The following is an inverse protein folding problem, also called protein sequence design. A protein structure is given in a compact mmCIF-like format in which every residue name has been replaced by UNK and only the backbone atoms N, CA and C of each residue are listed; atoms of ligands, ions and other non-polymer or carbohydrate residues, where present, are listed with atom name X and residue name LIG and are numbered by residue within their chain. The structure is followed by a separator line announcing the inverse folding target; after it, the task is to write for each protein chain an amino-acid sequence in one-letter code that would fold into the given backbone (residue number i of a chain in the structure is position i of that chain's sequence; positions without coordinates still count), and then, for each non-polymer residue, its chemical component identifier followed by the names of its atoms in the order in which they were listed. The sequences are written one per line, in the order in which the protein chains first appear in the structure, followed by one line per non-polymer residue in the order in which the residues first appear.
data_IF_221384697101
#
_entry.id   IF_221384697101
#
_cell.length_a   1.000
_cell.length_b   1.000
_cell.length_c   1.000
_cell.angle_alpha   90.00
_cell.angle_beta   90.00
_cell.angle_gamma   90.00
#
_symmetry.space_group_name_H-M   'P 1'
#
loop_
_entity.id
_entity.type
_entity.pdbx_description
1 polymer ?
#
# COMPACT_ATOMS: atom_id res chain seq x y z
N UNK A 1 -5.00 -11.08 -20.60
CA UNK A 1 -5.54 -10.29 -19.42
C UNK A 1 -5.55 -9.01 -19.42
N UNK A 2 -5.47 -7.94 -18.59
CA UNK A 2 -5.82 -6.27 -18.55
C UNK A 2 -4.29 -5.97 -18.62
N UNK A 3 -3.63 -7.54 -17.88
CA UNK A 3 -2.32 -6.56 -17.65
C UNK A 3 -1.00 -7.53 -18.94
N UNK A 4 -1.28 -7.48 -19.75
CA UNK A 4 -0.69 -9.15 -20.67
C UNK A 4 0.31 -8.13 -21.47
N UNK A 5 1.17 -8.96 -20.65
CA UNK A 5 2.76 -8.21 -21.27
C UNK A 5 3.47 -6.99 -20.48
N UNK A 6 3.02 -6.67 -19.41
CA UNK A 6 3.19 -5.64 -18.42
C UNK A 6 4.15 -6.28 -17.80
N UNK A 7 5.41 -5.81 -17.68
CA UNK A 7 6.23 -6.14 -16.73
C UNK A 7 6.19 -5.15 -15.55
N UNK A 8 6.58 -5.48 -14.12
CA UNK A 8 6.22 -5.40 -12.82
C UNK A 8 7.37 -5.72 -12.01
N UNK A 9 7.17 -5.30 -10.88
CA UNK A 9 8.07 -5.93 -9.32
C UNK A 9 7.10 -5.69 -8.15
N UNK A 10 7.18 -5.90 -7.73
CA UNK A 10 6.72 -6.70 -6.32
C UNK A 10 7.31 -6.46 -5.12
N UNK A 11 6.80 -5.94 -3.64
CA UNK A 11 7.06 -5.90 -2.29
C UNK A 11 7.76 -7.24 -2.11
N UNK A 12 8.67 -7.35 -1.63
CA UNK A 12 9.55 -8.79 -1.11
C UNK A 12 9.04 -9.52 -0.33
N UNK A 13 8.20 -9.01 0.66
CA UNK A 13 7.59 -9.74 1.42
C UNK A 13 6.15 -10.74 0.82
N UNK A 14 5.61 -10.64 -0.46
CA UNK A 14 4.76 -11.39 -1.77
C UNK A 14 5.80 -12.59 -2.17
N UNK A 15 5.33 -14.08 -1.30
CA UNK A 15 5.51 -15.14 -1.98
C UNK A 15 5.63 -15.36 -3.67
N UNK A 16 6.65 -15.52 -4.52
CA UNK A 16 6.84 -16.28 -5.74
C UNK A 16 7.75 -17.12 -5.68
N UNK A 17 6.73 -18.16 -6.64
CA UNK A 17 7.16 -19.65 -6.48
C UNK A 17 8.98 -19.42 -7.13
N UNK A 18 9.27 -20.30 -6.24
CA UNK A 18 11.54 -20.45 -6.60
C UNK A 18 11.83 -19.09 -5.96
N UNK A 19 11.47 -18.02 -5.78
CA UNK A 19 12.60 -16.85 -5.12
C UNK A 19 12.43 -16.48 -3.81
N UNK A 20 13.41 -16.21 -3.21
CA UNK A 20 13.38 -15.99 -1.86
C UNK A 20 12.24 -14.96 -0.83
N UNK A 21 12.00 -15.49 0.27
CA UNK A 21 10.88 -14.13 0.74
C UNK A 21 11.28 -14.25 2.08
N UNK A 22 12.64 -13.31 2.83
CA UNK A 22 12.90 -12.94 3.75
C UNK A 22 12.15 -12.03 5.05
N UNK A 23 12.22 -10.91 4.45
CA UNK A 23 11.39 -9.85 5.31
C UNK A 23 12.60 -9.08 5.85
N UNK A 24 13.40 -9.27 4.61
CA UNK A 24 14.94 -8.75 5.20
C UNK A 24 15.76 -9.38 6.69
N UNK A 25 14.93 -9.86 7.08
CA UNK A 25 15.29 -11.11 8.26
C UNK A 25 16.35 -11.98 8.02
N UNK A 26 17.46 -11.90 8.23
CA UNK A 26 18.70 -12.91 8.51
C UNK A 26 18.47 -14.30 8.42
N UNK A 27 17.64 -14.66 9.43
CA UNK A 27 17.06 -15.87 9.97
C UNK A 27 16.51 -16.49 8.59
N UNK A 28 15.75 -15.86 7.46
CA UNK A 28 14.96 -16.66 6.41
C UNK A 28 15.99 -16.07 5.16
N UNK A 29 17.32 -15.77 5.67
CA UNK A 29 18.01 -15.39 4.36
C UNK A 29 17.78 -16.47 2.98
N UNK A 30 17.62 -17.63 3.38
CA UNK A 30 17.67 -19.15 2.73
C UNK A 30 15.77 -19.30 2.50
N UNK A 31 15.19 -18.62 2.79
CA UNK A 31 13.62 -19.15 2.63
C UNK A 31 13.53 -18.96 1.33
N UNK A 32 12.52 -19.69 0.67
CA UNK A 32 12.43 -19.67 -0.51
C UNK A 32 10.57 -20.32 -0.91
N UNK A 33 10.35 -19.37 -1.36
CA UNK A 33 8.59 -19.41 -1.73
C UNK A 33 8.21 -20.72 -2.41
N UNK A 34 7.44 -21.79 -1.65
CA UNK A 34 7.17 -23.02 -2.12
C UNK A 34 6.19 -22.56 -3.67
N UNK A 35 5.08 -21.93 -3.62
CA UNK A 35 3.92 -21.35 -4.47
C UNK A 35 4.15 -19.96 -4.55
N UNK A 36 3.92 -19.38 -5.44
CA UNK A 36 3.10 -17.82 -5.62
C UNK A 36 1.81 -17.68 -4.43
N UNK A 37 1.92 -16.54 -3.83
CA UNK A 37 1.06 -16.06 -3.12
C UNK A 37 -0.31 -15.75 -4.41
N UNK A 38 -1.62 -15.55 -3.14
CA UNK A 38 -2.60 -15.11 -4.43
C UNK A 38 -2.69 -13.92 -5.34
N UNK A 39 -2.26 -12.87 -4.80
CA UNK A 39 -2.22 -11.68 -5.20
C UNK A 39 -1.28 -11.80 -6.39
N UNK A 40 0.37 -12.64 -6.39
CA UNK A 40 1.18 -13.02 -7.58
C UNK A 40 0.45 -13.99 -8.28
N UNK A 41 -0.29 -14.40 -8.10
CA UNK A 41 -1.28 -15.59 -9.16
C UNK A 41 -2.20 -14.24 -9.96
N UNK A 42 -2.97 -14.04 -9.35
CA UNK A 42 -3.65 -13.07 -9.77
C UNK A 42 -3.21 -11.86 -11.11
N UNK A 43 -2.03 -11.24 -10.81
CA UNK A 43 -1.39 -10.65 -12.06
C UNK A 43 -0.42 -11.54 -12.30
N UNK A 44 -0.34 -12.54 -12.51
CA UNK A 44 -0.01 -13.62 -13.67
C UNK A 44 -0.93 -13.63 -14.85
N UNK A 45 -2.15 -14.86 -13.54
CA UNK A 45 -3.50 -14.52 -14.78
C UNK A 45 -3.83 -13.39 -15.67
N UNK A 46 -3.83 -12.19 -14.90
CA UNK A 46 -4.12 -11.04 -15.75
C UNK A 46 -2.87 -10.74 -16.78
N UNK A 47 -2.03 -11.71 -16.46
CA UNK A 47 -1.04 -11.13 -17.92
C UNK A 47 0.63 -10.37 -17.43
N UNK A 48 0.56 -10.19 -15.98
CA UNK A 48 1.62 -9.27 -15.75
C UNK A 48 3.28 -10.49 -15.70
N UNK A 49 3.84 -9.29 -15.85
CA UNK A 49 5.60 -10.92 -16.21
C UNK A 49 6.61 -9.89 -14.52
N UNK A 50 6.49 -10.54 -13.50
CA UNK A 50 7.67 -10.15 -12.28
C UNK A 50 9.11 -10.07 -12.94
N UNK A 51 9.77 -9.11 -12.84
CA UNK A 51 10.90 -8.73 -13.03
C UNK A 51 11.68 -8.62 -11.66
N UNK A 52 10.94 -9.21 -10.51
CA UNK A 52 11.65 -9.45 -9.52
C UNK A 52 11.33 -8.57 -8.32
N UNK A 53 11.65 -8.71 -7.30
CA UNK A 53 11.15 -7.98 -5.51
C UNK A 53 11.95 -6.99 -5.56
N UNK A 54 10.85 -6.02 -5.16
CA UNK A 54 11.80 -4.71 -4.01
C UNK A 54 11.97 -4.54 -2.85
N UNK A 55 13.14 -4.32 -2.26
CA UNK A 55 13.56 -4.00 -0.96
C UNK A 55 12.99 -3.67 -0.15
N UNK A 56 12.35 -3.77 1.42
CA UNK A 56 12.14 -3.67 2.29
C UNK A 56 12.82 -3.52 3.48
N UNK A 57 12.16 -2.73 4.51
CA UNK A 57 13.45 -3.22 6.25
C UNK A 57 13.32 -4.13 6.45
N UNK A 58 13.99 -4.64 7.56
CA UNK A 58 13.90 -6.25 8.70
C UNK A 58 12.35 -6.46 9.26
N UNK A 59 11.63 -7.25 8.98
CA UNK A 59 10.64 -7.67 9.53
C UNK A 59 9.59 -6.52 9.47
N UNK A 60 9.56 -6.04 8.17
CA UNK A 60 8.49 -4.79 7.64
C UNK A 60 8.57 -3.53 8.83
N UNK A 61 9.13 -3.47 9.55
CA UNK A 61 9.06 -2.50 11.06
C UNK A 61 9.90 -0.94 10.69
N UNK A 62 10.05 -0.33 9.81
CA UNK A 62 10.68 0.65 10.07
C UNK A 62 9.92 1.48 8.60
N UNK A 63 10.04 2.74 8.39
CA UNK A 63 9.71 3.42 7.44
C UNK A 63 11.08 3.75 7.08
N UNK A 64 12.57 2.89 6.90
CA UNK A 64 13.15 3.24 5.72
C UNK A 64 13.41 1.81 5.65
N UNK A 65 13.21 1.79 4.50
CA UNK A 65 13.74 0.44 3.94
C UNK A 65 15.14 0.23 3.71
N UNK A 66 15.10 -0.43 4.61
CA UNK A 66 17.10 -1.42 4.67
C UNK A 66 17.09 -2.71 5.49
N UNK A 67 17.98 -3.84 5.00
CA UNK A 67 18.43 -5.08 5.84
C UNK A 67 19.77 -5.28 5.37
N UNK A 68 19.92 -6.46 6.27
CA UNK A 68 21.53 -6.58 6.06
C UNK A 68 21.71 -7.71 4.98
N UNK A 69 20.54 -7.68 4.53
CA UNK A 69 20.66 -9.17 3.07
C UNK A 69 20.23 -8.53 1.75
N UNK A 70 19.90 -7.07 1.58
CA UNK A 70 19.74 -6.80 0.51
C UNK A 70 20.13 -5.04 0.14
N UNK A 71 20.50 -4.14 1.63
CA UNK A 71 20.92 -3.25 1.78
C UNK A 71 19.89 -2.37 1.37
N UNK A 72 20.45 -0.98 1.27
CA UNK A 72 19.63 0.34 1.87
C UNK A 72 19.09 0.83 0.11
N UNK A 73 17.71 1.39 0.09
CA UNK A 73 16.84 1.68 -1.01
C UNK A 73 16.97 3.62 -0.32
N UNK A 74 17.79 4.34 -1.13
CA UNK A 74 17.14 5.33 -1.09
C UNK A 74 16.54 6.14 -1.90
N UNK A 75 15.68 7.74 -1.51
CA UNK A 75 14.87 8.37 -2.37
C UNK A 75 15.02 8.42 -3.83
N UNK A 76 14.63 7.96 -5.27
CA UNK A 76 15.35 9.03 -6.11
C UNK A 76 15.19 9.86 -6.55
N UNK A 77 14.59 10.79 -5.52
CA UNK A 77 14.20 12.37 -6.14
C UNK A 77 15.77 12.95 -5.10
N UNK A 78 15.84 12.58 -3.91
CA UNK A 78 17.49 12.94 -3.20
C UNK A 78 17.84 11.88 -2.22
N UNK A 79 19.17 11.39 -2.95
CA UNK A 79 19.65 9.70 -2.59
C UNK A 79 19.85 10.08 -1.21
N UNK A 80 20.14 11.25 -0.50
CA UNK A 80 20.26 11.28 1.22
C UNK A 80 18.94 11.55 2.14
N UNK A 81 17.92 10.81 1.59
CA UNK A 81 16.44 10.97 2.07
C UNK A 81 16.04 9.53 1.97
N UNK A 82 15.10 9.57 2.97
CA UNK A 82 14.39 7.90 2.56
C UNK A 82 13.55 7.52 1.96
N UNK A 83 13.13 6.55 1.03
CA UNK A 83 12.09 6.38 0.72
C UNK A 83 10.82 6.09 1.22
N UNK A 84 10.64 5.85 2.48
CA UNK A 84 9.96 5.42 3.08
C UNK A 84 9.84 4.00 3.08
N UNK A 85 8.73 3.20 4.08
CA UNK A 85 8.95 2.21 4.38
C UNK A 85 7.19 1.63 4.77
N UNK A 86 7.25 0.25 4.92
CA UNK A 86 7.92 -0.75 4.30
C UNK A 86 7.68 -1.25 3.19
N UNK A 87 7.03 -0.60 2.38
CA UNK A 87 7.38 -0.70 0.78
C UNK A 87 8.02 0.06 0.01
N UNK A 88 9.03 0.91 1.01
CA UNK A 88 9.80 1.91 0.12
C UNK A 88 10.44 1.70 -1.20
N UNK A 89 11.16 0.02 -0.87
CA UNK A 89 11.91 -0.81 -2.31
C UNK A 89 10.87 -0.15 -3.50
N UNK A 90 9.14 -0.19 -3.21
CA UNK A 90 8.03 -0.62 -4.15
C UNK A 90 8.09 0.85 -4.75
N UNK A 91 8.12 1.89 -3.79
CA UNK A 91 8.28 3.04 -4.28
C UNK A 91 8.67 3.94 -4.70
N UNK A 92 9.88 3.50 -4.33
CA UNK A 92 11.31 3.95 -5.43
C UNK A 92 11.27 3.52 -6.56
N UNK A 93 10.99 2.47 -7.04
CA UNK A 93 10.75 1.93 -8.27
C UNK A 93 10.22 2.71 -9.43
N UNK A 94 8.98 2.68 -8.19
CA UNK A 94 7.65 3.78 -9.68
C UNK A 94 8.48 4.62 -9.92
N UNK A 95 8.94 5.78 -8.74
CA UNK A 95 9.08 6.67 -8.78
C UNK A 95 10.66 7.02 -9.62
N UNK A 96 11.65 6.08 -9.80
CA UNK A 96 12.47 5.75 -10.56
C UNK A 96 12.30 5.68 -12.24
N UNK A 97 11.15 4.89 -12.59
CA UNK A 97 10.89 4.53 -13.64
C UNK A 97 10.86 2.92 -14.10
N UNK A 98 11.21 2.60 -13.09
CA UNK A 98 11.89 0.88 -12.88
C UNK A 98 10.72 -0.06 -13.44
N UNK A 99 9.40 -0.20 -13.06
CA UNK A 99 8.50 -0.50 -13.20
C UNK A 99 7.52 0.35 -13.40
N UNK A 100 6.18 -0.10 -13.78
CA UNK A 100 5.02 0.91 -14.25
C UNK A 100 3.98 0.04 -12.81
N UNK A 101 3.88 -0.72 -12.09
CA UNK A 101 2.83 -1.22 -11.31
C UNK A 101 3.60 -1.96 -9.94
N UNK A 102 3.30 -2.17 -9.03
CA UNK A 102 3.83 -2.47 -7.85
C UNK A 102 2.32 -3.03 -6.78
N UNK A 103 2.40 -4.25 -6.17
CA UNK A 103 1.88 -4.24 -5.12
C UNK A 103 2.98 -4.18 -3.09
N UNK A 104 1.97 -3.44 -2.69
CA UNK A 104 2.83 -3.21 -0.69
C UNK A 104 2.04 -3.90 0.19
N UNK A 105 2.13 -3.51 0.66
CA UNK A 105 1.46 -4.13 2.27
C UNK A 105 1.32 -2.39 3.51
N UNK A 106 0.35 -2.54 4.17
CA UNK A 106 0.25 -1.62 5.04
C UNK A 106 -0.71 -1.96 6.19
N UNK A 107 0.40 -1.66 7.54
CA UNK A 107 -0.33 -2.13 8.27
C UNK A 107 0.05 -0.64 9.50
N UNK A 108 0.59 -0.05 9.54
CA UNK A 108 0.90 1.35 9.72
C UNK A 108 1.67 2.30 9.09
N UNK A 109 1.17 2.49 8.04
CA UNK A 109 1.54 3.74 7.18
C UNK A 109 2.33 3.07 5.67
N UNK A 110 2.53 1.38 5.58
CA UNK A 110 2.97 0.95 4.75
C UNK A 110 3.18 0.97 3.00
N UNK A 111 1.96 1.45 2.50
CA UNK A 111 1.77 1.71 1.70
C UNK A 111 2.09 3.27 1.42
N UNK A 112 1.11 4.05 2.09
CA UNK A 112 0.95 5.49 2.05
C UNK A 112 2.34 6.43 2.30
N UNK A 113 3.12 5.41 3.75
CA UNK A 113 4.54 6.72 3.95
C UNK A 113 5.05 6.37 2.29
N UNK A 114 4.88 5.71 2.12
CA UNK A 114 6.55 5.46 0.83
C UNK A 114 5.84 6.02 -0.47
N UNK A 115 4.43 6.25 -0.71
CA UNK A 115 3.74 6.62 -1.73
C UNK A 115 4.05 8.05 -1.43
N UNK A 116 3.95 8.61 -0.84
CA UNK A 116 4.15 9.93 -0.34
C UNK A 116 5.69 10.44 -0.40
N UNK A 117 6.14 9.76 0.28
CA UNK A 117 7.53 10.14 -0.04
C UNK A 117 8.91 10.03 -1.18
N UNK A 118 7.78 9.25 -2.11
CA UNK A 118 8.43 8.68 -3.07
C UNK A 118 7.81 9.48 -4.69
N UNK A 119 6.29 10.27 -4.04
CA UNK A 119 5.76 10.84 -5.25
C UNK A 119 4.98 10.28 -5.47
N UNK A 120 4.34 9.30 -5.62
CA UNK A 120 3.69 8.04 -6.06
C UNK A 120 2.55 8.20 -6.08
N UNK A 121 1.29 7.05 -5.93
CA UNK A 121 0.34 6.86 -5.85
C UNK A 121 0.22 5.22 -5.13
N UNK A 122 -0.47 5.29 -3.83
CA UNK A 122 -0.40 4.46 -2.75
C UNK A 122 -2.27 4.53 -2.49
N UNK A 123 -2.88 3.13 -2.36
CA UNK A 123 -3.97 2.51 -2.31
C UNK A 123 -4.32 1.52 -0.98
N UNK A 124 -4.28 2.24 0.12
CA UNK A 124 -4.50 1.17 1.33
C UNK A 124 -5.92 0.83 1.14
N UNK A 125 -6.55 -0.56 1.08
CA UNK A 125 -7.83 -1.14 0.33
C UNK A 125 -8.43 -1.21 2.32
N UNK A 126 -9.80 -1.31 1.88
CA UNK A 126 -10.64 -1.93 2.97
C UNK A 126 -10.24 -3.12 3.29
N UNK A 127 -9.56 -3.68 4.89
CA UNK A 127 -9.16 -4.52 5.51
C UNK A 127 -10.62 -6.14 4.65
N UNK A 128 -9.91 -7.22 4.04
CA UNK A 128 -10.18 -8.20 3.70
C UNK A 128 -10.70 -8.35 2.57
N UNK A 129 -10.87 -7.27 1.85
CA UNK A 129 -11.18 -7.21 0.35
C UNK A 129 -9.91 -7.74 -0.56
N UNK A 130 -8.98 -7.65 0.09
CA UNK A 130 -7.50 -8.44 -0.60
C UNK A 130 -7.20 -9.41 0.41
N UNK A 131 -7.07 -10.67 0.03
CA UNK A 131 -6.44 -11.93 1.10
C UNK A 131 -5.27 -11.51 0.65
N UNK A 132 -4.24 -11.81 2.54
CA UNK A 132 -2.99 -11.80 2.59
C UNK A 132 -2.41 -13.14 2.37
N UNK A 133 -3.00 -14.06 1.76
CA UNK A 133 -2.31 -15.38 0.92
C UNK A 133 -1.02 -15.39 0.53
N UNK A 134 -0.23 -15.64 0.84
CA UNK A 134 1.15 -15.83 0.30
C UNK A 134 2.02 -14.16 0.76
N UNK A 135 1.10 -13.24 1.81
CA UNK A 135 2.22 -12.05 2.24
C UNK A 135 2.45 -12.64 3.94
N UNK A 136 2.73 -13.71 3.99
CA UNK A 136 3.42 -14.43 5.47
C UNK A 136 4.77 -15.07 5.46
N UNK A 137 5.62 -14.65 6.29
CA UNK A 137 6.85 -15.08 6.38
C UNK A 137 6.71 -16.92 6.80
N UNK A 138 5.81 -17.14 7.55
CA UNK A 138 5.64 -18.25 8.34
C UNK A 138 4.37 -18.93 7.64
N UNK A 139 4.31 -20.02 7.05
CA UNK A 139 3.24 -20.55 6.69
C UNK A 139 1.84 -21.10 8.24
N UNK A 140 0.50 -20.87 7.93
CA UNK A 140 -0.61 -20.97 8.66
C UNK A 140 -0.61 -20.59 10.04
N UNK A 141 -0.41 -18.68 9.65
CA UNK A 141 -0.21 -17.97 10.86
C UNK A 141 -1.85 -17.12 9.80
N UNK A 142 -2.77 -16.81 10.64
CA UNK A 142 -3.96 -15.82 10.88
C UNK A 142 -3.37 -14.87 10.19
N UNK A 143 -4.73 -14.30 9.38
CA UNK A 143 -4.02 -13.04 8.66
C UNK A 143 -4.41 -11.84 9.96
N UNK A 144 -3.29 -10.70 9.96
CA UNK A 144 -3.11 -9.98 10.87
C UNK A 144 -4.55 -9.00 10.47
N UNK A 145 -4.78 -8.50 11.86
CA UNK A 145 -6.31 -7.11 12.21
C UNK A 145 -6.41 -6.52 11.41
N UNK A 146 -5.01 -5.73 11.41
CA UNK A 146 -4.76 -4.08 11.03
C UNK A 146 -3.80 -4.56 9.43
N UNK A 147 -3.14 -5.17 8.80
CA UNK A 147 -2.63 -5.37 8.07
C UNK A 147 -3.40 -5.41 6.34
N UNK A 148 -2.76 -4.66 5.81
CA UNK A 148 -4.02 -5.24 4.46
C UNK A 148 -2.53 -5.28 3.23
N UNK A 149 -3.17 -5.83 2.04
CA UNK A 149 -1.89 -5.61 0.92
C UNK A 149 -3.09 -4.45 0.02
N UNK A 150 -2.13 -3.75 -0.66
CA UNK A 150 -2.54 -3.04 -1.88
C UNK A 150 -1.60 -2.84 -2.99
N UNK A 151 -2.23 -1.96 -3.87
CA UNK A 151 -1.87 -1.72 -4.99
C UNK A 151 -0.77 -0.43 -4.97
N UNK A 152 0.40 -0.17 -5.46
CA UNK A 152 1.24 1.10 -6.15
C UNK A 152 0.98 1.06 -7.17
N UNK A 153 1.12 2.71 -7.94
CA UNK A 153 1.24 3.21 -9.39
C UNK A 153 1.36 4.35 -9.66
N UNK A 154 1.93 4.55 -10.60
CA UNK A 154 2.10 6.40 -11.42
C UNK A 154 1.08 7.35 -11.42
N UNK A 155 -0.16 6.56 -11.66
CA UNK A 155 -1.52 7.13 -11.93
C UNK A 155 -3.18 6.25 -11.37
N UNK A 156 -4.04 7.00 -11.00
CA UNK A 156 -5.03 6.81 -10.28
C UNK A 156 -5.64 5.38 -11.20
N UNK A 157 -5.79 5.55 -12.41
CA UNK A 157 -6.16 4.84 -13.11
C UNK A 157 -5.83 3.09 -13.35
N UNK A 158 -4.40 3.32 -13.38
CA UNK A 158 -3.41 2.19 -12.56
C UNK A 158 -3.71 1.64 -11.41
N UNK A 159 -3.99 2.44 -10.57
CA UNK A 159 -4.08 2.35 -9.29
C UNK A 159 -5.33 1.18 -8.96
N UNK A 160 -6.12 1.98 -9.93
CA UNK A 160 -7.49 1.30 -9.33
C UNK A 160 -7.59 -0.51 -10.70
N UNK A 161 -6.62 -0.02 -11.62
CA UNK A 161 -6.68 -1.23 -12.46
C UNK A 161 -5.81 -2.62 -11.50
N UNK A 162 -4.96 -2.17 -10.75
CA UNK A 162 -4.36 -3.17 -10.01
C UNK A 162 -4.80 -3.42 -8.96
N UNK A 163 -6.02 -2.44 -8.10
CA UNK A 163 -6.97 -2.91 -7.23
C UNK A 163 -7.84 -4.18 -7.84
N UNK A 164 -8.48 -3.86 -8.69
CA UNK A 164 -9.29 -4.70 -9.66
C UNK A 164 -9.04 -6.53 -9.80
N UNK A 165 -7.40 -6.24 -9.85
CA UNK A 165 -6.48 -7.36 -10.14
C UNK A 165 -6.92 -8.65 -8.97
N UNK A 166 -6.31 -7.36 -7.95
CA UNK A 166 -5.94 -8.02 -6.71
C UNK A 166 -7.05 -8.38 -5.25
N UNK A 167 -8.43 -7.91 -5.80
CA UNK A 167 -9.33 -7.83 -5.03
C UNK A 167 -10.31 -8.79 -5.37
N UNK A 168 -10.64 -9.44 -3.62
CA UNK A 168 -11.65 -10.60 -3.96
C UNK A 168 -11.38 -11.50 -2.86
N UNK A 169 -12.30 -12.73 -2.89
CA UNK A 169 -12.26 -13.88 -1.76
C UNK A 169 -11.06 -14.70 -2.28
N UNK A 170 -10.36 -15.51 -1.19
CA UNK A 170 -9.35 -15.92 -1.17
C UNK A 170 -10.28 -17.08 -1.87
N UNK A 171 -9.62 -18.44 -2.49
CA UNK A 171 -10.28 -19.49 -3.46
C UNK A 171 -10.69 -20.82 -2.83
N UNK A 172 -11.09 -20.98 -1.45
CA UNK A 172 -12.09 -21.41 -0.86
C UNK A 172 -13.31 -20.58 0.08
N UNK A 173 -12.75 -19.03 -0.20
CA UNK A 173 -14.29 -18.79 0.05
C UNK A 173 -14.80 -18.10 -1.22
N UNK A 174 -14.57 -18.37 -2.21
CA UNK A 174 -15.06 -17.65 -3.27
C UNK A 174 -16.42 -18.66 -3.63
N UNK A 175 -16.11 -19.85 -2.95
CA UNK A 175 -17.54 -20.90 -3.32
C UNK A 175 -18.77 -20.24 -2.38
N UNK A 176 -18.45 -19.09 -1.38
CA UNK A 176 -19.47 -18.97 -0.28
C UNK A 176 -20.00 -17.34 -0.88
N UNK A 177 -18.68 -16.44 -1.05
CA UNK A 177 -19.29 -14.88 -1.51
C UNK A 177 -18.42 -14.64 -2.69
N UNK A 178 -18.60 -12.89 -3.24
CA UNK A 178 -18.29 -12.72 -4.22
C UNK A 178 -18.09 -10.87 -3.99
N UNK A 179 -16.87 -10.87 -4.47
CA UNK A 179 -16.66 -9.33 -4.19
C UNK A 179 -17.65 -8.13 -5.06
N UNK A 180 -17.96 -7.22 -4.66
CA UNK A 180 -19.22 -6.65 -5.42
C UNK A 180 -18.78 -4.75 -5.05
N UNK A 181 -17.77 -4.13 -5.08
CA UNK A 181 -17.66 -2.62 -4.73
C UNK A 181 -19.00 -2.01 -5.58
N UNK A 182 -19.57 -1.11 -4.80
CA UNK A 182 -20.10 -0.11 -5.33
C UNK A 182 -19.49 0.81 -6.31
N UNK A 183 -20.17 0.92 -7.32
CA UNK A 183 -19.58 2.18 -8.62
C UNK A 183 -20.17 3.58 -7.65
N UNK A 184 -19.05 4.48 -7.66
CA UNK A 184 -19.36 6.19 -6.95
C UNK A 184 -21.05 6.10 -7.33
N UNK A 185 -21.42 6.41 -6.55
CA UNK A 185 -22.68 7.31 -7.00
C UNK A 185 -22.82 8.98 -7.50
N UNK A 186 -21.53 9.37 -7.32
CA UNK A 186 -21.59 10.84 -8.11
C UNK A 186 -20.88 11.03 -9.61
N UNK A 187 -21.18 12.00 -10.18
CA UNK A 187 -21.13 12.28 -11.36
C UNK A 187 -20.49 13.14 -11.34
N UNK A 188 -19.87 14.31 -10.33
CA UNK A 188 -19.23 15.68 -10.74
C UNK A 188 -18.57 15.39 -9.59
N UNK A 189 -17.59 16.44 -9.44
CA UNK A 189 -17.08 16.95 -8.00
C UNK A 189 -18.15 17.70 -7.63
N UNK A 190 -18.94 17.96 -7.97
CA UNK A 190 -20.08 19.15 -7.40
C UNK A 190 -20.70 18.95 -6.85
N UNK A 191 -21.01 16.95 -6.82
CA UNK A 191 -21.56 16.38 -5.76
C UNK A 191 -21.24 15.88 -4.49
N UNK A 192 -19.89 16.33 -4.32
CA UNK A 192 -19.17 16.11 -3.55
C UNK A 192 -18.82 16.72 -2.07
N UNK A 193 -19.14 15.81 -1.07
CA UNK A 193 -18.47 17.04 0.43
C UNK A 193 -17.68 16.17 0.76
N UNK A 194 -16.65 17.37 0.57
CA UNK A 194 -14.96 17.09 1.46
C UNK A 194 -15.22 17.28 2.83
N UNK A 195 -14.47 16.85 3.46
CA UNK A 195 -13.85 17.54 4.80
C UNK A 195 -12.48 17.39 4.55
N UNK A 196 -11.73 18.81 5.15
CA UNK A 196 -10.42 18.65 4.94
C UNK A 196 -9.79 18.75 6.93
N UNK A 197 -9.11 17.83 6.92
CA UNK A 197 -8.45 17.54 7.98
C UNK A 197 -6.81 17.66 7.68
N UNK A 198 -5.93 18.66 7.35
CA UNK A 198 -4.98 18.96 7.70
C UNK A 198 -3.77 18.39 8.71
N UNK A 199 -4.05 18.39 10.05
CA UNK A 199 -3.54 18.95 10.87
C UNK A 199 -4.06 18.24 12.40
N UNK A 200 -3.55 17.70 13.46
CA UNK A 200 -4.29 17.07 14.75
C UNK A 200 -3.27 17.14 15.68
N UNK A 201 -3.89 17.79 17.32
CA UNK A 201 -2.91 17.84 18.15
C UNK A 201 -2.47 16.35 18.53
N UNK A 202 -2.92 15.29 18.07
CA UNK A 202 -2.31 13.66 18.13
C UNK A 202 -1.27 13.75 16.94
N UNK A 203 -1.29 14.10 16.00
CA UNK A 203 -0.32 13.65 15.09
C UNK A 203 -0.44 15.15 14.18
N UNK A 204 0.57 16.09 14.66
CA UNK A 204 1.05 16.93 13.84
C UNK A 204 1.59 17.43 13.26
N UNK A 205 1.60 17.77 12.15
CA UNK A 205 2.16 18.32 10.80
C UNK A 205 2.72 19.29 10.33
N UNK A 206 3.87 18.78 9.52
CA UNK A 206 4.50 20.37 9.34
C UNK A 206 3.99 21.48 8.54
N UNK A 207 4.03 23.03 8.40
CA UNK A 207 3.06 23.86 8.22
C UNK A 207 3.59 23.64 6.44
N UNK A 208 4.60 22.93 5.81
CA UNK A 208 4.53 23.14 4.19
C UNK A 208 3.12 21.72 4.39
N UNK A 209 3.19 20.69 4.83
CA UNK A 209 2.21 19.66 4.71
C UNK A 209 1.09 20.06 4.86
N UNK A 210 1.01 20.72 5.65
CA UNK A 210 -0.70 21.49 6.66
C UNK A 210 -0.95 23.00 4.79
N UNK A 211 -0.20 23.12 4.50
CA UNK A 211 -0.34 24.16 3.63
C UNK A 211 -1.05 23.53 2.06
N UNK A 212 -0.06 22.21 1.35
CA UNK A 212 -0.55 21.29 0.37
C UNK A 212 -2.04 20.81 0.71
N UNK A 213 -2.40 20.17 1.94
CA UNK A 213 -3.39 19.12 2.19
C UNK A 213 -4.73 20.69 1.63
N UNK A 214 -4.42 21.75 2.74
CA UNK A 214 -5.30 23.24 2.37
C UNK A 214 -5.41 23.35 1.22
N UNK A 215 -4.48 23.56 0.42
CA UNK A 215 -4.51 23.69 -0.74
C UNK A 215 -5.13 22.73 -2.15
N UNK A 216 -5.38 21.20 -1.98
CA UNK A 216 -6.05 20.27 -2.23
C UNK A 216 -7.41 20.59 -2.21
N UNK A 217 -8.03 20.77 -0.84
CA UNK A 217 -9.39 21.38 -0.63
C UNK A 217 -10.06 22.14 -1.23
N UNK A 218 -9.06 23.61 -1.33
CA UNK A 218 -9.09 24.85 -2.06
C UNK A 218 -9.45 24.67 -3.82
N UNK A 219 -8.42 24.04 -4.25
CA UNK A 219 -8.47 23.39 -5.50
C UNK A 219 -9.96 22.93 -5.70
N UNK A 220 -10.57 21.67 -4.85
CA UNK A 220 -11.11 21.08 -4.48
C UNK A 220 -12.33 21.70 -5.16
N UNK A 221 -12.67 22.64 -3.58
CA UNK A 221 -14.11 23.81 -3.63
C UNK A 221 -13.85 24.71 -4.98
N UNK A 222 -12.78 25.21 -5.74
CA UNK A 222 -13.02 25.85 -7.08
C UNK A 222 -13.11 25.00 -8.26
N UNK A 223 -13.50 23.62 -7.74
CA UNK A 223 -13.86 22.79 -8.84
C UNK A 223 -15.69 22.02 -8.74
N UNK A 224 -15.81 23.07 -7.81
CA UNK A 224 -17.18 22.81 -7.27
C UNK A 224 -17.81 21.86 -6.46
N UNK A 225 -16.78 21.29 -5.44
CA UNK A 225 -17.35 19.96 -4.41
C UNK A 225 -17.55 21.20 -3.18
N UNK A 226 -18.14 20.64 -2.23
CA UNK A 226 -18.87 21.53 -1.05
C UNK A 226 -17.20 21.00 0.23
N UNK A 227 -16.47 21.66 0.43
CA UNK A 227 -15.51 21.68 1.08
C UNK A 227 -15.98 22.27 2.62
N UNK A 228 -15.52 21.75 3.50
CA UNK A 228 -15.35 21.86 4.78
C UNK A 228 -13.98 21.88 5.26
N UNK A 229 -13.76 23.11 6.52
CA UNK A 229 -12.13 23.09 6.90
C UNK A 229 -12.44 22.58 8.52
N UNK A 230 -13.72 22.89 8.63
CA UNK A 230 -13.60 22.69 9.96
C UNK A 230 -14.15 21.18 10.70
N UNK A 231 -14.97 20.57 9.59
CA UNK A 231 -15.46 19.09 9.86
C UNK A 231 -14.66 18.16 10.39
N UNK A 232 -14.97 17.64 11.61
CA UNK A 232 -14.01 16.27 12.02
C UNK A 232 -15.31 15.10 12.28
N UNK A 233 -14.57 14.05 12.22
CA UNK A 233 -15.37 12.82 12.64
C UNK A 233 -16.24 12.33 13.96
N UNK A 234 -16.83 12.17 14.48
CA UNK A 234 -16.84 11.94 16.09
C UNK A 234 -16.63 10.59 16.54
N UNK A 235 -15.22 10.73 16.87
CA UNK A 235 -14.58 9.74 17.48
C UNK A 235 -13.20 10.44 18.54
N UNK A 236 -12.78 9.76 19.56
CA UNK A 236 -11.09 10.54 20.34
C UNK A 236 -9.98 9.95 19.02
N UNK A 237 -9.07 11.05 18.61
CA UNK A 237 -7.71 10.37 18.10
C UNK A 237 -7.14 9.61 19.24
N UNK A 238 -7.23 10.50 20.18
CA UNK A 238 -6.32 9.75 21.49
C UNK A 238 -6.70 7.81 21.76
N UNK A 239 -7.62 7.60 21.90
CA UNK A 239 -8.39 6.55 22.46
C UNK A 239 -8.01 5.66 20.83
N UNK A 240 -8.80 6.20 19.70
CA UNK A 240 -8.96 5.42 18.28
C UNK A 240 -6.52 5.02 18.14
N UNK A 241 -6.08 6.31 18.50
CA UNK A 241 -4.14 5.86 18.77
C UNK A 241 -4.16 4.49 19.55
N UNK A 242 -4.58 4.89 20.98
CA UNK A 242 -4.23 4.17 21.91
C UNK A 242 -4.28 2.22 21.67
N UNK A 243 -5.88 1.91 20.97
CA UNK A 243 -6.12 0.77 20.71
C UNK A 243 -5.77 0.33 19.27
N UNK A 244 -5.05 1.34 18.30
CA UNK A 244 -4.43 1.31 17.31
C UNK A 244 -2.76 0.42 17.86
N UNK A 245 -2.57 0.88 18.74
CA UNK A 245 -0.98 0.66 19.43
C UNK A 245 -1.38 -0.59 20.25
N UNK A 246 -2.26 -1.03 21.01
CA UNK A 246 -2.32 -2.06 21.54
C UNK A 246 -2.64 -3.30 20.57
N UNK A 247 -3.41 -2.98 19.50
CA UNK A 247 -3.50 -4.24 18.42
C UNK A 247 -2.31 -4.55 17.91
N UNK A 248 -1.58 -3.49 17.58
CA UNK A 248 -0.29 -3.41 16.38
C UNK A 248 0.97 -4.70 17.37
N UNK A 249 0.87 -4.64 18.54
CA UNK A 249 2.11 -5.39 19.58
C UNK A 249 1.31 -6.72 20.16
N UNK A 250 0.00 -7.36 20.01
CA UNK A 250 -0.96 -8.34 19.56
C UNK A 250 -0.18 -9.41 18.67
#
# INVERSE_FOLDING_TARGET
GPLHGIPMTIKESYAIEDQKTTWGNEAFRENTAASDGLAVRRFREAGAHFMGKTNVPLDLADFQSFNSIYGTTNNPWNLERIPGGSSGGSAAALAAGFTGLEAGSDIGGSIRNPAHFCGVYGHKPTHGIIPQTGHELISNVPDSDLSVCGPLARSAEDLKLALDVMAGPAEREAMGWKLQLPKPNFKSLKELKVAVWSTDEVAPVSNEIEERVTQVGETLAKLGAEVSFDSRPNFDPTFAHTNYQLLLQS
#
